data_IF_069523412539
#
_entry.id   IF_069523412539
#
_cell.length_a   1.000
_cell.length_b   1.000
_cell.length_c   1.000
_cell.angle_alpha   90.00
_cell.angle_beta   90.00
_cell.angle_gamma   90.00
#
_symmetry.space_group_name_H-M   'P 1'
#
loop_
_entity.id
_entity.type
_entity.pdbx_description
1 polymer ?
#
# COMPACT_ATOMS: atom_id res chain seq x y z
N UNK A 1 -66.29 3.66 -79.62
CA UNK A 1 -65.28 3.15 -79.37
C UNK A 1 -64.33 3.90 -79.26
N UNK A 2 -63.63 4.43 -78.39
CA UNK A 2 -62.40 5.43 -78.10
C UNK A 2 -61.69 4.57 -76.80
N UNK A 3 -60.63 3.78 -77.26
CA UNK A 3 -59.99 3.42 -76.62
C UNK A 3 -58.85 4.57 -76.04
N UNK A 4 -58.92 4.72 -74.34
CA UNK A 4 -57.95 5.72 -73.79
C UNK A 4 -57.06 4.99 -73.48
N UNK A 5 -55.44 4.98 -73.92
CA UNK A 5 -54.23 4.03 -73.85
C UNK A 5 -54.26 4.55 -72.54
N UNK A 6 -53.78 3.90 -71.13
CA UNK A 6 -52.96 5.05 -70.11
C UNK A 6 -52.15 5.05 -70.16
N UNK A 7 -51.41 6.27 -69.28
CA UNK A 7 -50.41 7.22 -69.19
C UNK A 7 -49.15 6.34 -68.80
N UNK A 8 -48.36 5.97 -69.67
CA UNK A 8 -46.80 5.24 -68.76
C UNK A 8 -46.10 6.16 -66.99
N UNK A 9 -46.86 5.71 -66.51
CA UNK A 9 -46.49 6.43 -65.06
C UNK A 9 -44.96 6.49 -64.52
N UNK A 10 -44.44 7.40 -64.44
CA UNK A 10 -43.23 7.56 -64.28
C UNK A 10 -42.05 6.80 -63.48
N UNK A 11 -41.10 5.50 -63.78
CA UNK A 11 -40.57 4.62 -63.43
C UNK A 11 -39.83 4.68 -63.06
N UNK A 12 -39.06 6.04 -63.00
CA UNK A 12 -37.58 6.77 -63.12
C UNK A 12 -37.51 7.54 -61.50
N UNK A 13 -38.76 8.30 -61.03
CA UNK A 13 -38.82 9.09 -59.69
C UNK A 13 -38.14 8.34 -58.49
N UNK A 14 -38.85 7.24 -58.26
CA UNK A 14 -38.65 6.01 -57.39
C UNK A 14 -37.53 5.57 -57.08
N UNK A 15 -36.47 4.97 -58.35
CA UNK A 15 -35.23 4.48 -58.28
C UNK A 15 -34.04 5.47 -57.71
N UNK A 16 -34.59 6.89 -58.05
CA UNK A 16 -33.28 7.37 -57.82
C UNK A 16 -33.69 8.30 -56.51
N UNK A 17 -34.97 8.38 -55.78
CA UNK A 17 -35.21 7.96 -54.19
C UNK A 17 -34.82 7.25 -53.93
N UNK A 18 -34.85 5.52 -53.79
CA UNK A 18 -34.27 4.85 -53.27
C UNK A 18 -32.68 4.62 -52.91
N UNK A 19 -32.28 5.06 -54.23
CA UNK A 19 -30.55 5.15 -54.21
C UNK A 19 -30.06 6.50 -53.16
N UNK A 20 -30.86 7.42 -53.01
CA UNK A 20 -30.32 8.87 -51.95
C UNK A 20 -30.91 8.13 -50.85
N UNK A 21 -31.89 7.61 -50.79
CA UNK A 21 -31.94 6.96 -49.12
C UNK A 21 -31.14 5.88 -48.76
N UNK A 22 -30.63 4.84 -49.58
CA UNK A 22 -29.57 3.91 -49.28
C UNK A 22 -27.85 4.77 -48.88
N UNK A 23 -27.86 6.01 -49.97
CA UNK A 23 -26.53 6.58 -49.40
C UNK A 23 -26.58 7.04 -47.88
N UNK A 24 -28.22 7.62 -47.56
CA UNK A 24 -27.86 8.17 -46.46
C UNK A 24 -27.73 7.88 -45.11
N UNK A 25 -28.58 6.14 -45.28
CA UNK A 25 -28.46 5.39 -44.29
C UNK A 25 -26.95 4.72 -44.39
N UNK A 26 -26.19 4.75 -44.93
CA UNK A 26 -24.71 4.39 -45.57
C UNK A 26 -23.70 5.39 -44.72
N UNK A 27 -23.85 6.87 -44.76
CA UNK A 27 -23.41 8.06 -44.48
C UNK A 27 -23.89 7.86 -42.72
N UNK A 28 -24.61 7.66 -42.51
CA UNK A 28 -25.40 7.28 -41.37
C UNK A 28 -24.80 6.46 -40.28
N UNK A 29 -24.37 5.53 -41.13
CA UNK A 29 -23.95 3.93 -40.24
C UNK A 29 -22.32 4.27 -40.09
N UNK A 30 -21.63 4.91 -41.06
CA UNK A 30 -20.43 5.15 -40.79
C UNK A 30 -20.23 6.19 -40.34
N UNK A 31 -20.81 7.18 -39.77
CA UNK A 31 -20.48 8.18 -38.30
C UNK A 31 -20.82 7.82 -37.06
N UNK A 32 -21.85 6.93 -37.15
CA UNK A 32 -22.08 6.49 -35.53
C UNK A 32 -21.20 5.18 -35.48
N UNK A 33 -20.41 4.71 -36.19
CA UNK A 33 -19.42 3.63 -36.07
C UNK A 33 -17.80 4.45 -35.98
N UNK A 34 -17.65 5.69 -36.09
CA UNK A 34 -16.56 6.41 -36.03
C UNK A 34 -16.94 6.56 -34.91
N UNK A 35 -17.53 6.99 -34.29
CA UNK A 35 -18.40 7.66 -33.02
C UNK A 35 -18.28 6.20 -32.02
N UNK A 36 -19.06 5.25 -32.18
CA UNK A 36 -18.26 4.40 -31.61
C UNK A 36 -16.54 4.05 -31.42
N UNK A 37 -16.27 3.79 -32.58
CA UNK A 37 -15.02 3.76 -32.34
C UNK A 37 -14.10 4.29 -31.27
N UNK A 38 -14.37 5.54 -31.82
CA UNK A 38 -13.82 6.36 -30.82
C UNK A 38 -13.65 6.36 -29.14
N UNK A 39 -15.21 6.13 -29.05
CA UNK A 39 -15.26 5.55 -27.34
C UNK A 39 -14.74 4.35 -26.85
N UNK A 40 -14.66 3.51 -27.72
CA UNK A 40 -14.26 2.24 -27.80
C UNK A 40 -12.47 1.81 -27.50
N UNK A 41 -11.96 3.00 -28.34
CA UNK A 41 -10.83 3.05 -28.46
C UNK A 41 -10.40 4.26 -26.91
N UNK A 42 -10.94 5.00 -26.34
CA UNK A 42 -10.55 6.04 -25.43
C UNK A 42 -10.79 5.23 -24.03
N UNK A 43 -12.14 4.10 -24.31
CA UNK A 43 -11.85 3.13 -23.54
C UNK A 43 -10.79 2.30 -23.08
N UNK A 44 -10.21 1.43 -24.49
CA UNK A 44 -9.81 0.79 -23.90
C UNK A 44 -8.21 1.95 -23.51
N UNK A 45 -7.63 2.52 -23.89
CA UNK A 45 -6.29 3.55 -23.69
C UNK A 45 -6.46 3.87 -21.86
N UNK A 46 -7.98 4.05 -21.59
CA UNK A 46 -8.23 4.20 -20.33
C UNK A 46 -8.04 3.50 -19.06
N UNK A 47 -8.42 1.94 -19.31
CA UNK A 47 -8.29 0.52 -19.28
C UNK A 47 -6.86 -0.05 -19.21
N UNK A 48 -6.36 0.11 -20.11
CA UNK A 48 -4.83 0.32 -20.61
C UNK A 48 -3.98 0.80 -19.32
N UNK A 49 -4.16 2.05 -19.28
CA UNK A 49 -3.14 2.87 -18.54
C UNK A 49 -3.79 2.81 -16.62
N UNK A 50 -5.30 2.22 -16.22
CA UNK A 50 -5.49 2.15 -15.53
C UNK A 50 -4.98 0.24 -14.80
N UNK A 51 -4.89 -0.73 -15.84
CA UNK A 51 -4.26 -2.21 -15.89
C UNK A 51 -2.74 -2.18 -15.52
N UNK A 52 -1.92 -0.73 -16.04
CA UNK A 52 -0.49 -0.47 -15.64
C UNK A 52 -0.18 -0.24 -14.42
N UNK A 53 -0.98 1.04 -13.96
CA UNK A 53 -0.89 1.43 -12.61
C UNK A 53 -0.99 0.27 -11.96
N UNK A 54 -1.97 -0.55 -11.99
CA UNK A 54 -2.59 -1.63 -10.53
C UNK A 54 -1.56 -2.32 -11.26
N UNK A 55 -1.24 -2.38 -12.14
CA UNK A 55 0.00 -3.78 -11.95
C UNK A 55 1.41 -3.20 -11.36
N UNK A 56 1.60 -1.90 -11.47
CA UNK A 56 2.50 -1.44 -10.65
C UNK A 56 2.76 -1.58 -9.18
N UNK A 57 1.62 -0.53 -9.24
CA UNK A 57 1.53 -0.76 -7.55
C UNK A 57 1.34 -2.41 -7.12
N UNK A 58 0.95 -3.49 -7.95
CA UNK A 58 0.72 -4.75 -7.20
C UNK A 58 2.45 -5.30 -6.96
N UNK A 59 3.14 -4.64 -7.95
CA UNK A 59 4.43 -5.18 -8.34
C UNK A 59 5.25 -4.54 -6.39
N UNK A 60 5.26 -3.74 -6.56
CA UNK A 60 5.58 -2.50 -5.41
C UNK A 60 5.08 -2.81 -4.07
N UNK A 61 3.77 -3.14 -3.99
CA UNK A 61 3.48 -3.67 -2.66
C UNK A 61 3.87 -5.21 -2.23
N UNK A 62 4.66 -5.93 -3.40
CA UNK A 62 5.08 -6.79 -3.10
C UNK A 62 6.53 -7.14 -2.93
N UNK A 63 7.29 -6.64 -3.70
CA UNK A 63 9.01 -5.88 -3.99
C UNK A 63 9.26 -5.07 -2.42
N UNK A 64 8.49 -3.48 -2.36
CA UNK A 64 9.17 -3.09 -1.66
C UNK A 64 8.46 -2.84 -0.01
N UNK A 65 9.06 -4.85 0.29
CA UNK A 65 8.27 -4.87 2.01
C UNK A 65 9.78 -4.46 2.82
N UNK A 66 9.41 -3.96 4.24
CA UNK A 66 10.70 -3.87 4.77
C UNK A 66 10.91 -5.30 5.72
N UNK A 67 12.47 -5.59 5.68
CA UNK A 67 12.28 -6.71 6.29
C UNK A 67 12.89 -6.55 7.68
N UNK A 68 12.53 -7.56 8.65
CA UNK A 68 12.95 -7.19 10.18
C UNK A 68 14.31 -8.51 10.40
N UNK A 69 15.15 -7.48 10.70
CA UNK A 69 16.58 -8.72 11.25
C UNK A 69 16.87 -8.87 12.54
N UNK A 70 15.94 -8.50 13.52
CA UNK A 70 15.86 -8.91 14.63
C UNK A 70 15.24 -7.90 15.88
N UNK A 71 14.11 -7.99 16.43
CA UNK A 71 13.61 -7.56 17.66
C UNK A 71 14.26 -7.99 18.92
N UNK A 72 14.66 -6.59 19.74
CA UNK A 72 15.43 -6.98 20.96
C UNK A 72 14.32 -6.25 22.12
N UNK A 73 13.87 -6.80 23.18
CA UNK A 73 13.44 -5.72 24.53
C UNK A 73 14.53 -5.67 25.75
N UNK A 74 14.38 -4.53 25.95
CA UNK A 74 14.85 -3.59 26.67
C UNK A 74 14.41 -2.91 27.87
N UNK A 75 14.77 -2.16 28.95
CA UNK A 75 14.12 -1.38 30.01
C UNK A 75 13.01 -2.21 30.61
N UNK A 76 13.48 -3.26 31.43
CA UNK A 76 12.81 -4.36 32.29
C UNK A 76 11.69 -3.25 33.66
N UNK A 77 10.92 -3.56 33.53
CA UNK A 77 10.22 -2.60 35.00
C UNK A 77 10.33 -3.55 36.10
N UNK A 78 10.30 -3.00 37.14
CA UNK A 78 10.30 -3.23 38.42
C UNK A 78 9.85 -4.61 38.84
N UNK A 79 8.40 -5.43 38.03
CA UNK A 79 7.62 -6.12 37.81
C UNK A 79 8.13 -7.46 36.54
N UNK A 80 9.50 -7.47 35.85
CA UNK A 80 10.06 -8.09 34.79
C UNK A 80 9.15 -8.50 33.49
N UNK A 81 8.44 -6.95 33.20
CA UNK A 81 7.93 -6.73 32.52
C UNK A 81 8.70 -5.62 30.80
N UNK A 82 8.81 -6.08 30.08
CA UNK A 82 9.29 -5.46 28.65
C UNK A 82 8.71 -4.01 28.58
N UNK A 83 9.42 -2.98 28.33
CA UNK A 83 9.20 -1.45 28.42
C UNK A 83 9.25 -1.04 26.98
N UNK A 84 10.45 -1.31 26.54
CA UNK A 84 11.01 -1.19 25.44
C UNK A 84 11.00 -2.32 24.47
N UNK A 85 10.72 -2.20 23.04
CA UNK A 85 10.68 -3.29 22.11
C UNK A 85 11.90 -2.42 20.74
N UNK A 86 12.99 -3.05 20.81
CA UNK A 86 14.07 -2.54 19.38
C UNK A 86 13.88 -3.42 18.02
N UNK A 87 13.47 -2.95 17.05
CA UNK A 87 12.99 -4.03 16.24
C UNK A 87 13.95 -3.03 15.23
N UNK A 88 14.86 -4.17 14.67
CA UNK A 88 16.83 -3.71 13.67
C UNK A 88 15.61 -3.95 12.05
N UNK A 89 15.08 -3.29 11.10
CA UNK A 89 14.99 -3.38 9.83
C UNK A 89 15.78 -3.09 9.24
N UNK A 90 15.76 -3.31 8.01
CA UNK A 90 16.10 -3.66 6.69
C UNK A 90 15.15 -3.18 5.41
N UNK A 91 15.75 -2.86 4.41
CA UNK A 91 14.31 -3.07 2.95
C UNK A 91 15.30 -4.71 2.69
N UNK A 92 13.79 -5.42 2.20
CA UNK A 92 13.51 -6.23 1.31
C UNK A 92 14.81 -6.67 0.38
N UNK A 93 15.31 -7.52 0.11
CA UNK A 93 16.08 -7.68 -1.03
C UNK A 93 15.27 -7.36 -2.34
N UNK A 94 15.55 -6.33 -3.29
CA UNK A 94 14.89 -5.83 -4.61
C UNK A 94 13.83 -4.90 -3.95
N UNK A 95 13.72 -4.51 -2.95
CA UNK A 95 13.01 -3.42 -2.93
C UNK A 95 13.52 -2.19 -3.17
N UNK A 96 12.99 -1.08 -3.81
CA UNK A 96 13.36 0.31 -3.84
C UNK A 96 13.22 0.71 -2.91
N UNK A 97 13.26 2.25 -2.63
CA UNK A 97 13.38 2.93 -1.53
C UNK A 97 12.08 2.51 -0.92
N UNK A 98 12.21 3.18 0.33
CA UNK A 98 11.52 2.27 1.78
C UNK A 98 11.43 3.58 2.67
N UNK A 99 10.41 4.63 2.69
CA UNK A 99 10.34 5.76 3.82
C UNK A 99 10.15 5.33 5.37
N UNK A 100 10.57 5.39 6.27
CA UNK A 100 10.46 4.81 7.37
C UNK A 100 9.03 5.75 8.19
N UNK A 101 9.08 7.23 7.46
CA UNK A 101 8.13 8.06 8.04
C UNK A 101 6.90 8.11 7.54
N UNK A 102 6.65 7.72 6.81
CA UNK A 102 5.73 7.19 5.98
C UNK A 102 5.07 5.62 6.13
N UNK A 103 6.00 5.21 6.89
CA UNK A 103 5.30 3.88 7.59
C UNK A 103 4.90 3.62 8.74
N UNK A 104 3.32 2.71 8.62
CA UNK A 104 2.83 2.54 10.11
C UNK A 104 3.13 1.07 10.64
N UNK A 105 3.36 1.59 12.28
CA UNK A 105 3.53 -0.14 12.57
C UNK A 105 2.39 -0.36 13.81
N UNK A 106 2.01 -1.12 13.82
CA UNK A 106 0.79 -2.02 14.34
C UNK A 106 1.07 -3.29 15.15
N UNK A 107 0.76 -2.67 16.57
CA UNK A 107 1.11 -3.48 17.50
C UNK A 107 -0.13 -4.18 18.16
N UNK A 108 -0.18 -5.24 18.40
CA UNK A 108 -1.23 -6.62 18.99
C UNK A 108 -0.91 -6.79 20.05
N UNK A 109 -1.13 -6.78 21.51
CA UNK A 109 -0.68 -7.02 22.41
C UNK A 109 -1.38 -8.18 23.15
N UNK A 110 -1.09 -8.76 24.07
CA UNK A 110 -1.23 -10.15 24.65
C UNK A 110 -2.55 -10.43 24.80
N UNK A 111 -3.39 -9.11 25.37
CA UNK A 111 -4.75 -8.98 25.92
C UNK A 111 -5.83 -8.63 24.62
N UNK A 112 -4.79 -8.87 23.48
CA UNK A 112 -5.41 -8.39 22.24
C UNK A 112 -6.15 -7.43 21.97
N UNK A 113 -4.83 -6.04 22.66
CA UNK A 113 -5.18 -4.67 22.60
C UNK A 113 -4.70 -4.31 21.46
N UNK A 114 -5.24 -3.23 20.45
CA UNK A 114 -4.32 -2.97 19.03
C UNK A 114 -4.07 -1.48 19.30
N UNK A 115 -2.76 -1.37 18.40
CA UNK A 115 -2.14 -0.09 18.41
C UNK A 115 -1.64 0.08 17.80
N UNK A 116 -2.10 1.57 16.97
CA UNK A 116 -1.74 1.52 15.82
C UNK A 116 -0.07 3.19 16.00
N UNK A 117 0.56 2.93 15.49
CA UNK A 117 1.88 3.65 15.60
C UNK A 117 2.22 4.32 14.45
N UNK A 118 3.20 5.53 14.44
CA UNK A 118 3.39 6.00 12.84
C UNK A 118 4.32 7.05 14.13
N UNK A 119 5.22 7.32 12.43
CA UNK A 119 6.69 7.91 13.04
C UNK A 119 6.63 9.48 13.90
N UNK A 120 7.93 9.60 14.28
CA UNK A 120 7.68 10.79 15.21
C UNK A 120 7.14 12.03 14.37
N UNK A 121 7.81 12.03 13.29
CA UNK A 121 7.41 13.44 12.26
C UNK A 121 5.80 13.21 11.74
N UNK A 122 5.00 12.14 11.41
CA UNK A 122 3.86 12.21 10.87
C UNK A 122 2.76 12.46 11.10
N UNK A 123 2.23 12.64 10.13
CA UNK A 123 0.68 13.51 10.44
C UNK A 123 -0.19 12.53 10.95
N UNK A 124 -0.87 13.28 11.70
CA UNK A 124 -2.11 12.22 11.95
C UNK A 124 -2.51 12.46 14.00
N UNK A 125 -3.22 11.43 14.39
CA UNK A 125 -3.35 11.35 16.39
C UNK A 125 -2.76 9.77 16.13
N UNK A 126 -1.88 9.41 16.46
CA UNK A 126 -1.95 7.82 16.08
C UNK A 126 -2.03 7.47 17.56
N UNK A 127 -1.99 5.87 18.32
CA UNK A 127 -2.22 6.05 19.45
C UNK A 127 -0.76 5.69 20.07
N UNK A 128 0.30 6.13 19.33
CA UNK A 128 1.84 5.86 19.90
C UNK A 128 2.51 6.57 18.76
N UNK A 129 3.70 7.02 18.90
CA UNK A 129 4.67 7.19 18.26
C UNK A 129 6.38 6.67 18.34
N UNK A 130 6.37 5.64 17.41
CA UNK A 130 7.88 5.07 17.10
C UNK A 130 9.14 5.58 16.91
N UNK A 131 10.36 5.91 17.44
CA UNK A 131 11.35 6.79 17.09
C UNK A 131 12.26 5.64 16.59
N UNK A 132 13.01 6.55 15.11
CA UNK A 132 13.89 5.81 14.64
C UNK A 132 15.31 6.32 14.54
N UNK A 133 16.21 4.94 14.57
CA UNK A 133 17.21 5.38 14.80
C UNK A 133 18.26 5.14 14.01
N UNK A 134 19.59 5.37 13.48
CA UNK A 134 20.62 4.70 12.61
C UNK A 134 21.51 3.10 13.47
N UNK A 135 21.19 2.61 12.64
CA UNK A 135 22.34 1.46 13.00
C UNK A 135 23.28 1.40 12.42
N UNK A 136 23.10 1.50 11.09
CA UNK A 136 24.41 1.23 9.70
C UNK A 136 23.58 2.07 8.75
N UNK A 137 24.58 3.10 8.12
CA UNK A 137 24.02 4.56 7.23
C UNK A 137 24.75 4.38 6.81
N UNK A 138 25.77 4.70 5.98
CA UNK A 138 26.81 4.82 4.95
C UNK A 138 26.56 6.22 4.77
N UNK A 139 25.69 6.62 4.10
CA UNK A 139 24.79 7.82 2.93
C UNK A 139 24.32 8.74 3.22
N UNK A 140 24.13 8.14 5.09
CA UNK A 140 23.16 9.46 5.74
C UNK A 140 21.35 9.76 5.46
N UNK A 141 21.48 8.59 4.64
CA UNK A 141 19.73 8.59 3.80
C UNK A 141 18.70 8.48 4.98
N UNK A 142 18.89 8.33 6.35
CA UNK A 142 17.58 8.27 7.36
C UNK A 142 16.46 9.51 6.89
N UNK A 143 15.09 9.02 7.13
CA UNK A 143 14.59 7.77 7.94
C UNK A 143 14.47 6.76 5.81
N UNK A 144 14.90 7.27 5.09
CA UNK A 144 14.72 6.13 4.07
C UNK A 144 15.69 5.27 3.87
N UNK A 145 15.12 3.93 3.76
CA UNK A 145 16.36 2.78 3.18
C UNK A 145 15.89 2.88 1.61
N UNK A 146 17.55 3.09 1.19
CA UNK A 146 17.92 3.19 0.06
C UNK A 146 18.75 2.01 -0.67
N UNK A 147 19.76 1.56 0.84
CA UNK A 147 20.93 0.85 0.18
C UNK A 147 20.51 -0.81 0.66
N UNK A 148 21.04 -1.70 0.40
CA UNK A 148 21.07 -3.25 0.99
C UNK A 148 21.58 -3.04 2.45
N UNK A 149 23.03 -2.40 2.53
CA UNK A 149 23.10 -2.47 4.01
C UNK A 149 22.35 -1.41 5.38
N UNK A 150 21.73 -0.54 4.44
CA UNK A 150 21.01 0.09 5.50
C UNK A 150 20.02 -0.30 6.49
N UNK A 151 20.51 -0.01 7.74
CA UNK A 151 19.98 -0.98 8.86
C UNK A 151 19.26 0.50 9.97
N UNK A 152 18.10 0.62 9.74
CA UNK A 152 17.42 2.17 11.03
C UNK A 152 17.00 0.34 12.20
N UNK A 153 16.81 1.55 13.40
CA UNK A 153 16.49 0.20 14.45
C UNK A 153 14.66 1.62 14.82
N UNK A 154 13.94 0.99 14.32
CA UNK A 154 12.74 1.56 15.09
C UNK A 154 12.45 0.99 16.87
N UNK A 155 12.28 2.05 17.51
CA UNK A 155 11.86 1.87 19.12
C UNK A 155 10.75 2.07 19.14
N UNK A 156 10.34 0.85 19.55
CA UNK A 156 9.20 1.26 20.48
C UNK A 156 9.00 1.58 22.31
N UNK A 157 8.04 2.34 22.65
CA UNK A 157 8.13 2.42 24.37
C UNK A 157 6.51 1.69 24.36
N UNK A 158 6.64 1.18 25.32
CA UNK A 158 5.48 0.23 25.81
C UNK A 158 5.50 0.80 27.53
N UNK A 159 3.82 1.03 27.72
CA UNK A 159 3.42 1.40 28.87
C UNK A 159 3.54 2.75 28.95
N UNK A 160 3.66 3.19 30.53
CA UNK A 160 3.29 4.75 30.63
C UNK A 160 4.42 5.30 31.08
N UNK A 161 5.69 5.29 31.01
CA UNK A 161 6.75 5.77 31.02
C UNK A 161 7.82 6.05 29.69
N UNK A 162 7.67 7.39 29.40
CA UNK A 162 8.37 7.91 28.28
C UNK A 162 10.31 7.57 28.88
N UNK A 163 10.64 6.36 28.66
CA UNK A 163 12.35 6.40 28.85
C UNK A 163 13.02 6.67 27.49
N UNK A 164 12.58 6.39 26.32
CA UNK A 164 13.32 6.46 25.70
C UNK A 164 13.56 7.66 23.93
N UNK A 165 12.44 8.88 24.22
CA UNK A 165 11.90 9.80 23.62
C UNK A 165 11.13 9.22 22.27
N UNK A 166 10.71 8.18 22.49
CA UNK A 166 9.08 7.75 21.57
C UNK A 166 7.90 8.15 22.45
N UNK A 167 6.67 8.18 21.95
CA UNK A 167 5.72 7.99 22.88
C UNK A 167 4.96 6.57 23.54
N UNK A 168 5.04 6.81 24.73
CA UNK A 168 4.69 5.98 25.34
C UNK A 168 3.41 5.24 25.11
N UNK A 169 2.77 3.99 24.51
CA UNK A 169 1.74 3.10 24.36
C UNK A 169 1.45 1.82 24.67
N UNK A 170 0.17 1.75 25.25
CA UNK A 170 -0.40 0.52 25.74
C UNK A 170 -0.02 -0.05 27.35
N UNK A 171 0.16 -1.21 27.30
CA UNK A 171 1.11 -2.08 28.35
C UNK A 171 1.95 -2.29 28.28
N UNK A 172 3.30 -2.50 28.98
CA UNK A 172 4.65 -3.60 29.19
C UNK A 172 4.23 -4.89 28.67
N UNK A 173 5.26 -5.68 28.31
CA UNK A 173 5.38 -6.81 27.61
C UNK A 173 5.48 -8.07 28.97
N UNK A 174 4.52 -8.85 29.21
CA UNK A 174 5.02 -9.67 30.54
C UNK A 174 5.88 -10.57 30.01
N UNK A 175 6.57 -11.52 30.92
CA UNK A 175 7.30 -12.86 30.44
C UNK A 175 6.50 -13.79 30.56
N UNK A 176 6.94 -14.36 29.18
CA UNK A 176 6.32 -15.77 28.36
C UNK A 176 4.98 -15.18 27.48
N UNK A 177 4.61 -14.52 27.76
CA UNK A 177 3.63 -13.19 26.73
C UNK A 177 4.01 -13.42 25.35
N UNK A 178 2.80 -13.41 24.61
CA UNK A 178 3.05 -13.21 22.99
C UNK A 178 2.49 -11.85 22.27
N UNK A 179 3.09 -11.12 21.86
CA UNK A 179 2.66 -9.69 21.02
C UNK A 179 2.73 -10.01 19.71
N UNK A 180 1.84 -9.57 18.49
CA UNK A 180 2.02 -9.43 17.42
C UNK A 180 2.51 -8.04 16.59
N UNK A 181 3.57 -7.79 15.88
CA UNK A 181 4.17 -6.62 15.24
C UNK A 181 3.65 -6.76 14.06
N UNK A 182 3.23 -5.94 13.40
CA UNK A 182 2.46 -5.62 11.91
C UNK A 182 3.46 -4.01 11.46
N UNK A 183 4.12 -4.22 10.26
CA UNK A 183 4.77 -3.07 9.64
C UNK A 183 4.23 -3.26 8.33
N UNK A 184 3.34 -2.09 7.66
CA UNK A 184 3.16 -1.64 6.78
C UNK A 184 4.40 -0.30 6.06
N UNK A 185 4.95 -0.74 4.92
CA UNK A 185 5.36 -0.10 3.84
C UNK A 185 4.38 0.91 3.15
N UNK A 186 4.82 2.24 2.54
CA UNK A 186 3.89 3.29 1.86
C UNK A 186 3.99 2.83 0.50
N UNK A 187 4.28 1.66 0.54
CA UNK A 187 4.14 1.27 -0.98
C UNK A 187 2.97 0.08 -0.80
N UNK A 188 2.29 -0.18 0.33
CA UNK A 188 1.46 -1.14 0.63
C UNK A 188 2.15 -2.76 1.12
N UNK A 189 3.22 -2.94 1.22
CA UNK A 189 4.25 -4.15 1.69
C UNK A 189 3.97 -4.22 3.10
N UNK A 190 3.32 -5.69 3.30
CA UNK A 190 3.01 -5.78 4.70
C UNK A 190 4.17 -7.29 5.55
N UNK A 191 4.93 -6.42 6.27
CA UNK A 191 5.64 -7.72 7.04
C UNK A 191 5.17 -7.93 8.50
N UNK A 192 4.42 -8.67 8.93
CA UNK A 192 3.99 -9.46 10.17
C UNK A 192 5.44 -10.31 11.22
N UNK A 193 5.93 -9.97 12.16
CA UNK A 193 6.34 -10.78 12.91
C UNK A 193 5.41 -10.79 14.27
N UNK A 194 5.91 -12.29 14.65
CA UNK A 194 5.60 -12.18 16.03
C UNK A 194 6.55 -12.21 17.44
N UNK A 195 6.40 -11.34 18.21
CA UNK A 195 7.25 -11.26 19.00
C UNK A 195 7.24 -11.68 20.41
N UNK A 196 7.82 -13.00 20.98
CA UNK A 196 7.70 -14.17 21.83
C UNK A 196 8.65 -13.56 23.51
N UNK A 197 7.80 -12.94 24.47
CA UNK A 197 8.76 -12.92 25.64
C UNK A 197 9.30 -14.28 26.41
N UNK A 198 10.46 -13.96 26.51
CA UNK A 198 11.10 -14.91 27.39
C UNK A 198 10.44 -15.17 28.59
N UNK A 199 10.42 -16.65 29.49
CA UNK A 199 9.73 -17.15 30.62
C UNK A 199 10.12 -15.99 31.65
N UNK A 200 11.36 -15.66 31.57
CA UNK A 200 12.66 -15.03 32.76
C UNK A 200 13.52 -14.54 32.08
N UNK A 201 13.24 -12.68 33.00
CA UNK A 201 14.37 -11.56 31.93
C UNK A 201 14.93 -11.04 33.53
N UNK A 202 14.81 -12.35 34.93
CA UNK A 202 15.67 -11.95 35.69
C UNK A 202 17.55 -12.10 35.21
N UNK A 203 18.15 -10.45 35.51
CA UNK A 203 19.00 -10.90 35.75
C UNK A 203 19.96 -10.29 33.91
N UNK A 204 19.33 -9.93 33.60
CA UNK A 204 19.63 -9.33 31.56
C UNK A 204 19.53 -7.92 31.89
N UNK A 205 20.02 -7.09 30.95
CA UNK A 205 19.59 -5.79 30.46
C UNK A 205 18.49 -6.25 28.94
N UNK A 206 18.91 -6.95 28.58
CA UNK A 206 17.88 -6.89 26.83
C UNK A 206 17.85 -8.17 26.77
N UNK A 207 17.23 -8.91 26.20
CA UNK A 207 16.57 -9.90 25.67
C UNK A 207 16.51 -9.81 24.14
N UNK A 208 16.29 -11.19 22.95
CA UNK A 208 15.98 -11.11 22.03
C UNK A 208 14.78 -11.74 21.68
N UNK A 209 13.76 -10.92 20.83
CA UNK A 209 12.11 -11.40 20.86
C UNK A 209 11.89 -11.91 19.64
#
# INVERSE_FOLDING_TARGET
MQRLRPSTEGTGEDRGQVGIGTLIVFIAMVLVAAIAAGVLINTAGFLQSSAQATGQQSSDSTTNRIQVVGITGDHFTDNSEIGVVDIVVRRAPGAGNVDLDKTTVQWIGPSGSYYQLAAGGADGNPDGRFAISTVQDNDGSQPVLNDVEDRFRITLDLGTDNSVGAEPFGEELPEGETATLRITSPAGGMTTEEVVAPKTLSGESSVTL
#
